data_IF_514602388003
#
_entry.id   IF_514602388003
#
_cell.length_a   1.000
_cell.length_b   1.000
_cell.length_c   1.000
_cell.angle_alpha   90.00
_cell.angle_beta   90.00
_cell.angle_gamma   90.00
#
_symmetry.space_group_name_H-M   'P 1'
#
loop_
_entity.id
_entity.type
_entity.pdbx_description
1 polymer ?
#
# COMPACT_ATOMS: atom_id res chain seq x y z
N UNK A 1 -3.27 -21.34 -18.56
CA UNK A 1 -2.66 -20.88 -17.14
C UNK A 1 -2.17 -19.75 -16.83
N UNK A 2 -2.07 -19.02 -16.41
CA UNK A 2 -1.52 -17.22 -16.12
C UNK A 2 0.17 -17.75 -15.51
N UNK A 3 0.90 -17.02 -16.07
CA UNK A 3 2.20 -16.98 -15.60
C UNK A 3 2.07 -15.67 -14.10
N UNK A 4 2.18 -15.79 -13.49
CA UNK A 4 2.61 -14.73 -12.33
C UNK A 4 3.60 -13.32 -12.87
N UNK A 5 2.76 -12.11 -13.22
CA UNK A 5 3.64 -10.83 -13.00
C UNK A 5 4.83 -10.82 -12.40
N UNK A 6 5.86 -10.35 -13.03
CA UNK A 6 7.23 -10.19 -12.31
C UNK A 6 6.83 -8.63 -11.01
N UNK A 7 7.26 -8.25 -10.42
CA UNK A 7 7.64 -7.34 -9.07
C UNK A 7 7.22 -6.53 -10.16
N UNK A 8 7.93 -5.91 -11.40
CA UNK A 8 7.98 -4.58 -12.04
C UNK A 8 6.91 -4.63 -12.74
N UNK A 9 6.31 -5.76 -13.24
CA UNK A 9 4.94 -5.63 -14.06
C UNK A 9 3.91 -5.35 -13.57
N UNK A 10 4.59 -5.86 -11.89
CA UNK A 10 3.09 -5.82 -10.58
C UNK A 10 2.61 -4.41 -10.30
N UNK A 11 3.70 -3.59 -9.88
CA UNK A 11 4.07 -2.27 -9.60
C UNK A 11 3.53 -1.27 -10.70
N UNK A 12 4.07 -1.56 -12.15
CA UNK A 12 3.62 -0.89 -12.84
C UNK A 12 1.90 -1.27 -13.14
N UNK A 13 1.14 -1.96 -12.95
CA UNK A 13 0.07 -2.21 -13.33
C UNK A 13 -0.63 -1.88 -12.20
N UNK A 14 -0.46 -1.75 -11.04
CA UNK A 14 -1.23 -0.48 -9.92
C UNK A 14 -0.91 0.63 -10.40
N UNK A 15 0.36 1.09 -10.22
CA UNK A 15 0.29 2.61 -10.90
C UNK A 15 -0.55 2.91 -11.93
N UNK A 16 -0.59 2.05 -13.28
CA UNK A 16 -0.94 2.34 -14.00
C UNK A 16 -2.71 2.37 -14.21
N UNK A 17 -3.21 1.85 -12.40
CA UNK A 17 -4.20 1.70 -12.57
C UNK A 17 -4.63 3.40 -11.68
N UNK A 18 -4.22 4.14 -11.10
CA UNK A 18 -4.08 5.16 -10.21
C UNK A 18 -3.84 4.93 -9.04
N UNK A 19 -2.99 4.27 -8.64
CA UNK A 19 -2.44 3.94 -7.21
C UNK A 19 -1.49 4.68 -6.77
N UNK A 20 -1.94 5.05 -5.47
CA UNK A 20 -0.47 5.33 -4.69
C UNK A 20 0.37 4.21 -4.24
N UNK A 21 1.43 3.87 -4.49
CA UNK A 21 2.07 2.47 -4.65
C UNK A 21 3.12 2.79 -3.99
N UNK A 22 2.85 2.65 -2.21
CA UNK A 22 4.44 2.81 -1.27
C UNK A 22 5.06 1.42 -1.56
N UNK A 23 6.49 0.97 -1.62
CA UNK A 23 7.52 0.14 -1.54
C UNK A 23 8.02 -0.31 -0.14
N UNK A 24 7.87 -0.99 0.37
CA UNK A 24 8.43 -1.73 1.74
C UNK A 24 9.27 -2.22 1.70
N UNK A 25 10.05 -2.43 2.08
CA UNK A 25 11.55 -2.97 2.44
C UNK A 25 11.61 -4.03 1.65
N UNK A 26 12.78 -4.32 0.69
CA UNK A 26 13.08 -5.24 0.04
C UNK A 26 11.71 -5.99 -0.31
N UNK A 27 10.39 -6.19 -0.65
CA UNK A 27 9.22 -6.81 -0.97
C UNK A 27 9.30 -7.43 -2.10
N UNK A 28 10.43 -6.96 -3.21
CA UNK A 28 10.34 -7.60 -4.51
C UNK A 28 10.52 -9.27 -4.05
N UNK A 29 11.44 -9.27 -3.46
CA UNK A 29 11.87 -10.70 -3.27
C UNK A 29 11.30 -11.41 -2.30
N UNK A 30 10.84 -10.77 -1.09
CA UNK A 30 10.27 -11.03 -0.01
C UNK A 30 8.71 -12.59 -0.29
N UNK A 31 9.82 -13.78 -0.12
CA UNK A 31 8.45 -14.37 -0.55
C UNK A 31 8.42 -15.67 0.43
N UNK A 32 7.55 -16.89 0.23
CA UNK A 32 8.13 -18.14 0.43
C UNK A 32 7.72 -19.22 -0.82
N UNK A 33 8.48 -19.19 -1.54
CA UNK A 33 8.25 -19.82 -2.77
C UNK A 33 9.60 -21.16 -2.42
N UNK A 34 10.38 -20.87 -0.89
CA UNK A 34 11.19 -22.05 -0.67
C UNK A 34 10.15 -23.32 0.16
N UNK A 35 8.51 -22.74 0.00
CA UNK A 35 7.51 -23.31 0.55
C UNK A 35 6.81 -24.59 -0.39
N UNK A 36 6.81 -24.23 -1.60
CA UNK A 36 5.82 -24.74 -2.59
C UNK A 36 5.89 -23.54 -3.83
N UNK A 37 5.46 -23.96 -4.84
CA UNK A 37 5.67 -23.32 -6.22
C UNK A 37 4.71 -22.13 -5.95
N UNK A 38 5.25 -21.11 -6.82
CA UNK A 38 4.29 -20.08 -7.21
C UNK A 38 4.12 -19.91 -8.46
N UNK A 39 2.29 -19.59 -8.49
CA UNK A 39 1.66 -20.03 -9.83
C UNK A 39 1.40 -21.20 -10.12
N UNK A 40 0.83 -21.90 -11.28
CA UNK A 40 -0.22 -20.58 -12.27
C UNK A 40 -1.10 -19.62 -10.97
N UNK A 41 -1.26 -18.76 -11.51
CA UNK A 41 -1.66 -17.29 -10.83
C UNK A 41 -3.14 -17.70 -11.23
N UNK A 42 -4.85 -17.14 -11.14
CA UNK A 42 -5.66 -17.84 -11.21
C UNK A 42 -6.89 -16.29 -10.89
N UNK A 43 -6.65 -15.63 -9.90
CA UNK A 43 -7.26 -14.29 -9.43
C UNK A 43 -6.95 -13.81 -8.24
N UNK A 44 -7.50 -12.41 -7.57
CA UNK A 44 -7.03 -12.00 -6.55
C UNK A 44 -8.14 -12.02 -5.36
N UNK A 45 -7.24 -12.00 -4.49
CA UNK A 45 -8.06 -12.71 -2.72
C UNK A 45 -7.98 -11.28 -2.01
N UNK A 46 -9.34 -10.93 -1.79
CA UNK A 46 -9.52 -9.57 -0.59
C UNK A 46 -9.21 -9.88 0.50
N UNK A 47 -8.22 -9.58 1.57
CA UNK A 47 -8.51 -9.68 3.09
C UNK A 47 -8.82 -8.50 3.88
N UNK A 48 -9.31 -8.78 5.21
CA UNK A 48 -9.27 -7.83 5.49
C UNK A 48 -7.98 -8.23 7.30
N UNK A 49 -7.42 -7.09 7.94
CA UNK A 49 -6.32 -7.57 8.38
C UNK A 49 -6.61 -8.02 10.17
N UNK A 50 -7.60 -7.62 10.40
CA UNK A 50 -7.84 -7.58 11.77
C UNK A 50 -7.30 -6.70 12.95
N UNK A 51 -6.77 -5.41 12.59
CA UNK A 51 -5.62 -4.59 12.89
C UNK A 51 -6.36 -3.08 12.66
N UNK A 52 -5.17 -2.57 13.52
CA UNK A 52 -5.59 -0.90 12.96
C UNK A 52 -4.02 0.03 13.14
N UNK A 53 -4.26 0.96 12.31
CA UNK A 53 -2.71 1.57 11.68
C UNK A 53 -2.13 0.98 10.84
N UNK A 54 -2.03 2.26 9.90
CA UNK A 54 -0.97 1.83 8.67
C UNK A 54 0.33 0.97 8.82
N UNK A 55 0.93 1.80 9.41
CA UNK A 55 2.27 1.02 9.98
C UNK A 55 2.53 -0.13 10.65
N UNK A 56 1.60 -0.78 11.40
CA UNK A 56 1.66 -1.52 12.14
C UNK A 56 0.82 -2.92 11.65
N UNK A 57 -0.18 -2.43 10.72
CA UNK A 57 -0.30 -3.42 9.71
C UNK A 57 0.03 -4.35 8.55
N UNK A 58 0.83 -2.61 8.23
CA UNK A 58 1.96 -3.53 6.79
C UNK A 58 3.33 -4.07 7.53
N UNK A 59 4.30 -3.60 8.75
CA UNK A 59 4.78 -4.26 9.58
C UNK A 59 4.56 -5.77 10.07
N UNK A 60 2.88 -6.04 10.39
CA UNK A 60 2.36 -7.35 10.32
C UNK A 60 2.31 -8.41 9.09
N UNK A 61 1.92 -7.41 8.20
CA UNK A 61 1.63 -8.20 7.15
C UNK A 61 2.91 -8.59 5.91
N UNK A 62 4.11 -7.94 6.51
CA UNK A 62 5.77 -8.34 5.99
C UNK A 62 6.04 -8.93 7.03
N UNK A 63 6.32 -9.39 8.07
CA UNK A 63 6.71 -10.04 9.27
C UNK A 63 5.78 -11.65 9.29
N UNK A 64 4.74 -11.21 9.68
CA UNK A 64 3.95 -12.44 9.96
C UNK A 64 4.27 -12.56 11.76
N UNK A 65 3.92 -13.19 11.93
CA UNK A 65 4.05 -13.83 13.29
C UNK A 65 3.89 -15.41 13.47
N UNK A 66 5.10 -15.99 14.74
CA UNK A 66 5.51 -16.89 14.93
C UNK A 66 4.26 -18.27 13.94
N UNK A 67 3.57 -18.22 14.55
CA UNK A 67 2.11 -19.43 13.91
C UNK A 67 2.13 -19.22 12.21
N UNK A 68 2.57 -17.71 11.95
CA UNK A 68 2.44 -17.61 10.39
C UNK A 68 2.81 -16.56 9.66
N UNK A 69 4.38 -17.24 9.70
CA UNK A 69 5.35 -15.94 9.14
C UNK A 69 5.16 -15.64 7.88
N UNK A 70 5.51 -14.39 7.61
CA UNK A 70 5.44 -13.39 6.57
C UNK A 70 5.78 -13.75 5.26
N UNK A 71 5.75 -13.24 4.21
CA UNK A 71 4.68 -12.36 3.91
C UNK A 71 3.02 -12.62 3.97
N UNK A 72 2.30 -11.61 4.55
CA UNK A 72 0.71 -12.39 4.81
C UNK A 72 0.50 -12.01 3.53
N UNK A 73 0.55 -11.17 2.41
CA UNK A 73 -0.20 -10.53 1.26
C UNK A 73 0.88 -10.04 0.43
N UNK A 74 0.29 -9.81 -0.85
CA UNK A 74 1.14 -9.28 -1.80
C UNK A 74 1.89 -7.61 -1.69
N UNK A 75 -0.20 -6.89 -1.14
CA UNK A 75 0.17 -5.62 -0.95
C UNK A 75 -0.87 -5.28 0.36
N UNK A 76 -0.45 -4.07 1.05
CA UNK A 76 -1.41 -4.01 2.08
C UNK A 76 -2.59 -2.61 1.28
N UNK A 77 -3.45 -2.15 1.24
CA UNK A 77 -4.57 -1.26 0.96
C UNK A 77 -4.69 -0.83 2.53
N UNK A 78 -4.17 0.80 2.97
CA UNK A 78 -4.61 1.31 4.09
C UNK A 78 -5.64 2.07 4.07
N UNK A 79 -6.00 3.12 5.18
CA UNK A 79 -7.68 3.72 5.33
C UNK A 79 -7.35 4.90 4.07
N UNK A 80 -6.22 5.14 4.04
CA UNK A 80 -6.39 6.42 2.95
C UNK A 80 -6.03 6.22 1.38
N UNK A 81 -5.96 4.78 0.97
CA UNK A 81 -6.36 4.13 0.00
C UNK A 81 -4.46 4.21 -0.85
N UNK A 82 -3.63 3.99 0.30
CA UNK A 82 -2.32 3.60 -0.06
C UNK A 82 -2.39 2.24 -0.32
N UNK A 83 -1.26 1.65 -1.68
CA UNK A 83 -1.32 0.41 -1.19
C UNK A 83 0.50 0.16 -1.54
N UNK A 84 0.69 -0.09 0.17
CA UNK A 84 2.08 -0.55 0.16
C UNK A 84 2.17 -2.23 0.13
N UNK A 85 3.04 -2.22 -0.86
CA UNK A 85 3.90 -3.78 -1.03
C UNK A 85 4.81 -4.28 -0.27
N UNK A 86 4.41 -5.50 0.35
CA UNK A 86 5.11 -6.01 0.97
C UNK A 86 5.71 -7.69 0.93
N UNK A 87 4.68 -8.30 -0.02
CA UNK A 87 5.74 -9.36 -0.31
C UNK A 87 5.58 -9.66 -2.17
N UNK A 88 6.27 -10.07 -3.19
CA UNK A 88 6.45 -10.91 -4.40
C UNK A 88 6.70 -12.13 -4.40
N UNK A 89 5.68 -12.93 -4.71
CA UNK A 89 5.81 -14.44 -4.87
C UNK A 89 4.66 -15.66 -3.63
N UNK A 90 5.16 -16.42 -3.57
CA UNK A 90 3.63 -17.06 -2.59
C UNK A 90 3.81 -16.51 -1.59
N UNK A 91 2.93 -16.35 -1.02
CA UNK A 91 2.40 -15.49 0.23
C UNK A 91 1.96 -16.24 1.08
N UNK A 92 1.87 -16.31 2.27
CA UNK A 92 0.61 -16.68 3.02
C UNK A 92 -0.45 -16.19 3.40
N UNK A 93 -1.49 -16.13 2.84
CA UNK A 93 -2.58 -15.29 2.96
C UNK A 93 -4.10 -16.49 2.68
N UNK A 94 -4.25 -16.89 1.55
CA UNK A 94 -5.86 -17.56 1.22
C UNK A 94 -5.32 -18.98 1.97
N UNK A 95 -4.43 -19.60 2.15
CA UNK A 95 -4.26 -21.03 3.22
C UNK A 95 -4.91 -22.41 2.25
N UNK A 96 -5.31 -23.02 2.93
CA UNK A 96 -6.19 -24.37 2.06
C UNK A 96 -7.77 -23.49 2.15
N UNK A 97 -8.52 -24.06 0.81
CA UNK A 97 -9.58 -23.81 0.32
C UNK A 97 -10.31 -24.87 -0.79
N UNK A 98 -11.67 -24.34 -0.99
CA UNK A 98 -12.06 -25.20 -1.99
C UNK A 98 -12.04 -25.33 -3.04
N UNK A 99 -11.81 -26.26 -4.18
CA UNK A 99 -11.42 -26.46 -5.33
C UNK A 99 -12.54 -26.29 -6.17
N UNK A 100 -13.41 -26.61 -6.13
CA UNK A 100 -14.93 -26.01 -6.44
C UNK A 100 -15.06 -24.73 -6.96
N UNK A 101 -14.46 -23.41 -5.62
CA UNK A 101 -14.41 -21.87 -5.77
C UNK A 101 -13.25 -21.84 -7.00
N UNK A 102 -12.30 -22.79 -6.40
CA UNK A 102 -10.96 -22.30 -7.52
C UNK A 102 -11.23 -22.72 -8.77
N UNK A 103 -12.16 -24.27 -9.36
CA UNK A 103 -12.26 -23.97 -10.56
C UNK A 103 -13.62 -23.09 -11.24
N UNK A 104 -14.38 -22.94 -10.29
CA UNK A 104 -15.01 -20.97 -10.91
C UNK A 104 -14.66 -19.61 -10.93
N UNK A 105 -13.13 -19.70 -10.50
CA UNK A 105 -12.36 -18.34 -10.71
C UNK A 105 -11.39 -18.92 -12.17
N UNK A 106 -11.16 -20.26 -11.94
CA UNK A 106 -10.51 -20.26 -13.21
C UNK A 106 -11.06 -20.27 -14.70
N UNK A 107 -12.27 -20.45 -14.51
CA UNK A 107 -13.52 -20.14 -15.53
C UNK A 107 -14.24 -19.31 -15.63
N UNK A 108 -13.79 -17.99 -14.72
CA UNK A 108 -14.50 -17.06 -14.51
C UNK A 108 -16.10 -17.07 -14.57
N UNK A 109 -16.35 -17.73 -13.23
CA UNK A 109 -17.92 -18.51 -13.48
C UNK A 109 -18.56 -17.50 -12.12
N UNK A 110 -20.10 -17.37 -11.77
CA UNK A 110 -20.84 -17.65 -10.46
C UNK A 110 -19.75 -18.56 -9.48
N UNK A 111 -18.99 -17.73 -8.27
CA UNK A 111 -18.77 -19.24 -7.21
C UNK A 111 -20.58 -19.76 -6.63
N UNK A 112 -19.58 -21.25 -6.31
CA UNK A 112 -20.47 -21.99 -5.35
C UNK A 112 -20.32 -21.54 -3.78
N UNK A 113 -21.20 -21.92 -3.25
CA UNK A 113 -20.82 -21.95 -1.95
C UNK A 113 -19.45 -22.99 -1.49
N UNK A 114 -18.70 -22.44 -1.05
CA UNK A 114 -17.48 -23.05 -0.10
C UNK A 114 -18.26 -24.03 1.14
N UNK A 115 -17.34 -25.78 0.79
CA UNK A 115 -17.86 -26.54 2.24
C UNK A 115 -16.68 -27.25 1.78
N UNK A 116 -15.43 -27.28 1.82
CA UNK A 116 -14.55 -27.91 1.87
C UNK A 116 -13.27 -26.72 1.76
N UNK A 117 -11.54 -27.49 2.50
CA UNK A 117 -10.55 -26.84 2.72
C UNK A 117 -9.44 -28.12 2.02
N UNK A 118 -9.54 -28.07 0.50
CA UNK A 118 -8.28 -28.90 0.26
C UNK A 118 -7.52 -28.84 -1.16
N UNK A 119 -7.41 -27.27 -0.98
CA UNK A 119 -6.94 -26.92 -2.38
C UNK A 119 -5.80 -26.10 -1.91
N UNK A 120 -4.36 -25.91 -1.60
CA UNK A 120 -3.05 -24.32 -1.74
C UNK A 120 -3.92 -23.20 -2.40
N UNK A 121 -4.95 -22.27 -1.92
CA UNK A 121 -4.82 -21.26 -2.25
C UNK A 121 -3.27 -20.05 -2.41
N UNK A 122 -2.66 -20.36 -1.50
CA UNK A 122 -1.65 -19.64 -1.78
C UNK A 122 -0.79 -19.35 -2.76
N UNK A 123 -0.93 -20.46 -3.42
CA UNK A 123 -0.05 -20.77 -5.08
C UNK A 123 -0.71 -19.53 -5.82
N UNK A 124 -2.16 -19.96 -5.76
CA UNK A 124 -3.19 -19.16 -7.18
C UNK A 124 -3.38 -18.33 -6.88
N UNK A 125 -3.35 -17.34 -5.76
CA UNK A 125 -3.65 -15.73 -5.59
C UNK A 125 -3.35 -15.04 -5.22
N UNK A 126 -3.36 -13.43 -5.88
CA UNK A 126 -2.86 -12.14 -5.60
C UNK A 126 -3.43 -11.77 -4.22
N UNK A 127 -3.18 -11.96 -2.96
CA UNK A 127 -3.68 -11.65 -1.85
C UNK A 127 -3.39 -9.89 -1.51
N UNK A 128 -4.36 -9.15 -1.46
CA UNK A 128 -4.33 -7.87 -1.08
C UNK A 128 -5.38 -7.69 0.21
N UNK A 129 -4.32 -7.21 1.54
CA UNK A 129 -4.76 -7.33 2.83
C UNK A 129 -5.16 -5.63 3.12
N UNK A 130 -6.51 -5.30 3.34
CA UNK A 130 -7.02 -3.88 3.66
C UNK A 130 -6.83 -3.72 5.39
N UNK A 131 -6.24 -2.91 6.06
CA UNK A 131 -6.55 -2.47 6.95
C UNK A 131 -7.84 -2.03 7.66
N UNK A 132 -8.24 -2.84 8.57
CA UNK A 132 -9.95 -2.55 8.88
C UNK A 132 -10.02 -3.48 10.63
N UNK A 133 -10.72 -3.48 11.20
CA UNK A 133 -10.76 -4.37 12.07
C UNK A 133 -11.43 -5.64 12.31
N UNK A 134 -12.32 -5.95 11.18
CA UNK A 134 -12.70 -6.88 10.65
C UNK A 134 -14.52 -7.39 11.92
N UNK A 135 -14.68 -6.22 12.47
CA UNK A 135 -15.74 -6.68 13.26
C UNK A 135 -17.31 -6.25 12.93
N UNK A 136 -17.37 -5.76 11.37
CA UNK A 136 -18.08 -4.76 10.62
C UNK A 136 -18.88 -3.76 10.94
N UNK A 137 -17.94 -3.08 12.32
CA UNK A 137 -18.29 -1.33 12.52
C UNK A 137 -17.13 -0.48 12.20
N UNK A 138 -16.08 -1.22 11.60
CA UNK A 138 -14.77 -0.14 11.54
C UNK A 138 -15.57 0.24 10.23
N UNK A 139 -15.37 1.37 9.68
CA UNK A 139 -16.14 1.67 8.31
C UNK A 139 -14.79 1.58 7.20
N UNK A 140 -15.25 1.53 6.27
CA UNK A 140 -13.93 1.49 4.75
C UNK A 140 -14.41 2.77 3.85
N UNK A 141 -13.28 3.54 4.51
CA UNK A 141 -13.67 4.66 3.80
C UNK A 141 -13.33 4.90 2.10
N UNK A 142 -14.37 5.56 1.49
CA UNK A 142 -14.55 5.70 -0.12
C UNK A 142 -12.97 5.43 -0.56
N UNK A 143 -12.12 5.98 -0.40
CA UNK A 143 -10.85 6.11 -0.94
C UNK A 143 -9.65 4.35 -0.91
N UNK A 144 -10.26 4.07 0.50
CA UNK A 144 -9.77 2.66 0.30
C UNK A 144 -10.05 1.31 -0.47
N UNK A 145 -12.19 1.71 -0.35
CA UNK A 145 -13.22 0.95 -1.09
C UNK A 145 -12.35 1.48 -2.85
N UNK A 146 -12.16 2.47 -2.90
CA UNK A 146 -11.54 2.26 -4.68
C UNK A 146 -10.19 1.90 -4.85
N UNK A 147 -9.52 2.18 -3.56
CA UNK A 147 -8.03 1.32 -3.82
C UNK A 147 -8.48 0.06 -4.45
N UNK A 148 -9.25 -0.59 -3.21
CA UNK A 148 -9.27 -1.98 -3.31
C UNK A 148 -9.76 -2.13 -4.88
N UNK A 149 -10.75 -1.99 -5.85
CA UNK A 149 -11.14 -1.78 -7.26
C UNK A 149 -9.95 -1.67 -7.85
N UNK A 150 -9.33 -0.99 -7.29
CA UNK A 150 -8.01 -0.18 -8.33
C UNK A 150 -7.28 -1.01 -8.40
N UNK A 151 -6.60 -2.13 -7.04
CA UNK A 151 -6.06 -2.82 -7.49
C UNK A 151 -6.26 -4.41 -8.02
N UNK A 152 -7.34 -4.70 -7.14
CA UNK A 152 -8.18 -6.09 -8.35
C UNK A 152 -7.98 -5.65 -9.47
N UNK A 153 -8.35 -4.65 -10.02
CA UNK A 153 -8.73 -4.15 -11.27
C UNK A 153 -7.71 -4.42 -12.36
N UNK A 154 -6.25 -4.12 -11.81
CA UNK A 154 -4.59 -3.83 -12.28
C UNK A 154 -4.15 -5.09 -12.67
N UNK A 155 -4.54 -6.27 -11.68
CA UNK A 155 -3.80 -7.22 -11.58
C UNK A 155 -5.36 -8.37 -12.51
N UNK A 156 -6.53 -8.23 -12.70
CA UNK A 156 -7.46 -8.34 -13.48
C UNK A 156 -6.91 -8.14 -15.36
N UNK A 157 -6.80 -7.00 -15.36
CA UNK A 157 -6.12 -6.20 -16.84
C UNK A 157 -4.84 -6.99 -17.15
N UNK A 158 -4.05 -6.66 -16.49
CA UNK A 158 -2.57 -7.55 -17.07
C UNK A 158 -2.65 -8.83 -17.04
N UNK A 159 -3.62 -9.85 -16.74
CA UNK A 159 -3.95 -11.02 -16.63
C UNK A 159 -4.81 -10.90 -17.76
N UNK A 160 -5.59 -10.59 -18.01
CA UNK A 160 -6.97 -10.43 -19.43
C UNK A 160 -7.82 -10.92 -18.44
N UNK A 161 -8.13 -11.13 -17.40
CA UNK A 161 -9.35 -11.44 -16.35
C UNK A 161 -10.12 -10.28 -16.42
N UNK A 162 -11.76 -10.75 -15.70
CA UNK A 162 -12.85 -10.50 -15.81
C UNK A 162 -13.07 -10.13 -13.85
N UNK A 163 -13.81 -9.56 -13.75
CA UNK A 163 -14.35 -9.21 -12.20
C UNK A 163 -14.38 -10.44 -11.46
N UNK A 164 -14.88 -11.80 -11.93
CA UNK A 164 -15.44 -12.87 -11.03
C UNK A 164 -13.92 -13.76 -10.86
N UNK A 165 -12.72 -13.19 -11.38
CA UNK A 165 -11.66 -14.06 -10.60
C UNK A 165 -11.40 -12.68 -9.57
N UNK A 166 -12.09 -12.33 -9.17
CA UNK A 166 -11.77 -11.52 -7.53
C UNK A 166 -12.80 -11.95 -6.48
N UNK A 167 -12.43 -12.07 -5.27
CA UNK A 167 -13.04 -13.31 -4.24
C UNK A 167 -12.16 -12.62 -2.90
N UNK A 168 -13.21 -12.85 -2.29
CA UNK A 168 -13.06 -12.35 -0.99
C UNK A 168 -12.35 -14.17 0.03
N UNK A 169 -12.02 -13.87 1.13
CA UNK A 169 -11.41 -15.01 1.90
C UNK A 169 -12.47 -16.00 2.33
N UNK A 170 -13.43 -15.41 2.82
CA UNK A 170 -14.73 -15.80 2.51
C UNK A 170 -15.86 -16.96 2.05
N UNK A 171 -15.27 -16.54 0.76
CA UNK A 171 -15.95 -17.55 -0.33
C UNK A 171 -14.97 -18.19 -0.81
N UNK A 172 -13.74 -18.64 0.12
CA UNK A 172 -12.79 -19.26 -0.25
C UNK A 172 -12.67 -20.48 0.53
N UNK A 173 -12.89 -20.30 1.70
CA UNK A 173 -12.19 -21.02 2.42
C UNK A 173 -13.81 -21.14 3.90
N UNK A 174 -14.04 -22.37 4.41
CA UNK A 174 -15.33 -22.55 5.22
C UNK A 174 -14.65 -22.13 6.83
N UNK A 175 -15.67 -21.26 7.17
CA UNK A 175 -15.20 -20.68 8.37
C UNK A 175 -14.53 -19.15 8.28
N UNK A 176 -13.96 -18.38 6.87
CA UNK A 176 -13.53 -17.48 6.84
C UNK A 176 -14.52 -15.83 7.02
N UNK A 177 -14.74 -15.29 7.29
CA UNK A 177 -15.28 -14.13 7.70
C UNK A 177 -14.68 -12.64 6.81
N UNK A 178 -13.71 -12.32 6.07
CA UNK A 178 -12.49 -11.76 5.47
C UNK A 178 -13.31 -11.78 4.06
N UNK A 179 -13.66 -10.28 3.65
CA UNK A 179 -13.82 -9.17 4.05
C UNK A 179 -15.39 -8.86 4.69
N UNK A 180 -15.42 -8.18 5.91
CA UNK A 180 -16.88 -8.14 6.55
C UNK A 180 -16.46 -6.60 6.48
N UNK A 181 -18.46 -6.05 6.25
CA UNK A 181 -18.94 -4.98 5.96
C UNK A 181 -18.87 -4.19 4.56
N UNK A 182 -18.81 -4.76 3.44
CA UNK A 182 -19.30 -5.19 2.33
C UNK A 182 -19.36 -6.57 1.54
N UNK A 183 -20.11 -6.72 0.64
CA UNK A 183 -20.48 -7.90 -0.06
C UNK A 183 -19.26 -7.41 -1.78
N UNK A 184 -18.72 -9.34 -1.55
CA UNK A 184 -18.35 -9.36 -2.37
C UNK A 184 -18.71 -8.98 -4.08
N UNK A 185 -19.70 -9.44 -3.97
CA UNK A 185 -20.64 -8.74 -5.29
C UNK A 185 -20.85 -7.75 -5.65
N UNK A 186 -20.89 -6.06 -4.66
CA UNK A 186 -20.67 -5.06 -4.80
C UNK A 186 -19.41 -4.46 -5.11
N UNK A 187 -18.29 -5.05 -4.47
CA UNK A 187 -16.66 -5.00 -4.88
C UNK A 187 -16.57 -5.48 -6.62
N UNK A 188 -16.93 -6.84 -6.89
CA UNK A 188 -17.13 -7.39 -8.60
C UNK A 188 -17.74 -6.15 -8.92
N UNK A 189 -18.83 -5.79 -8.84
CA UNK A 189 -19.61 -4.44 -9.76
C UNK A 189 -18.89 -3.63 -9.71
N UNK A 190 -17.99 -3.15 -9.30
CA UNK A 190 -16.79 -1.95 -8.91
C UNK A 190 -15.76 -2.67 -9.36
N UNK A 191 -15.29 -3.77 -9.78
CA UNK A 191 -14.14 -4.03 -10.80
C UNK A 191 -14.68 -4.58 -11.89
N UNK A 192 -15.57 -4.72 -12.25
CA UNK A 192 -16.38 -5.01 -13.69
C UNK A 192 -16.48 -3.45 -14.16
N UNK A 193 -16.95 -2.69 -13.77
CA UNK A 193 -17.20 -1.23 -14.33
C UNK A 193 -15.77 -0.50 -14.39
N UNK A 194 -15.20 -0.39 -13.35
CA UNK A 194 -13.34 0.09 -13.62
C UNK A 194 -12.65 -1.15 -14.79
N UNK A 195 -13.48 -2.09 -15.68
CA UNK A 195 -12.41 -2.94 -16.58
C UNK A 195 -12.77 -2.37 -17.82
N UNK A 196 -14.43 -1.92 -17.59
CA UNK A 196 -14.57 -1.41 -19.13
C UNK A 196 -14.07 -0.11 -19.47
N UNK A 197 -13.50 0.62 -18.50
CA UNK A 197 -12.67 1.96 -18.88
C UNK A 197 -11.38 1.97 -19.56
N UNK A 198 -10.45 2.77 -19.07
CA UNK A 198 -9.19 2.47 -19.81
C UNK A 198 -8.85 3.10 -18.39
N UNK A 199 -7.45 2.26 -17.83
CA UNK A 199 -6.55 2.44 -16.71
C UNK A 199 -6.60 4.00 -16.68
N UNK A 200 -6.37 4.45 -15.14
CA UNK A 200 -6.49 5.98 -14.83
C UNK A 200 -5.31 6.57 -15.18
N UNK A 201 -4.32 5.68 -15.47
CA UNK A 201 -2.67 6.54 -15.86
C UNK A 201 -2.25 6.51 -14.49
N UNK A 202 -0.91 6.19 -14.11
CA UNK A 202 0.30 6.91 -12.78
C UNK A 202 -0.79 7.81 -12.50
N UNK A 203 -0.65 8.35 -11.07
CA UNK A 203 -0.75 9.58 -10.28
C UNK A 203 0.37 10.49 -10.64
N UNK A 204 0.15 11.46 -11.08
CA UNK A 204 0.94 12.75 -11.25
C UNK A 204 2.24 12.54 -10.18
N UNK A 205 3.28 12.85 -10.61
CA UNK A 205 4.72 13.08 -9.69
C UNK A 205 3.96 13.73 -8.52
N UNK A 206 4.29 13.54 -7.72
CA UNK A 206 4.40 14.44 -6.61
C UNK A 206 4.94 15.67 -6.75
N UNK A 207 4.55 16.81 -6.89
CA UNK A 207 5.12 18.30 -6.86
C UNK A 207 5.85 18.83 -5.58
N UNK A 208 6.68 18.94 -5.73
CA UNK A 208 7.37 19.10 -4.54
C UNK A 208 8.05 20.83 -4.50
N UNK A 209 8.07 21.14 -3.65
CA UNK A 209 8.32 22.61 -3.05
C UNK A 209 9.91 22.74 -3.48
N UNK A 210 10.32 23.83 -4.97
CA UNK A 210 11.12 23.86 -5.77
C UNK A 210 11.63 24.35 -4.49
N UNK A 211 13.89 24.51 -4.18
CA UNK A 211 14.24 24.92 -3.16
C UNK A 211 13.87 26.76 -3.47
N UNK A 212 13.82 27.22 -2.48
CA UNK A 212 13.25 29.15 -2.39
C UNK A 212 14.80 29.69 -2.08
N UNK A 213 15.70 29.36 -2.41
CA UNK A 213 16.59 29.45 -2.09
C UNK A 213 17.37 29.40 -0.60
N UNK A 214 18.91 30.09 0.19
CA UNK A 214 19.17 29.72 1.16
C UNK A 214 19.02 31.10 1.74
N UNK A 215 18.34 32.09 1.04
CA UNK A 215 18.25 33.93 1.64
C UNK A 215 16.90 33.73 2.02
N UNK A 216 15.88 32.59 1.31
CA UNK A 216 14.41 32.86 1.55
C UNK A 216 14.12 32.68 3.78
N UNK A 217 15.03 31.74 4.10
CA UNK A 217 15.24 31.33 5.64
C UNK A 217 15.94 32.01 6.80
N UNK A 218 15.21 33.22 6.46
CA UNK A 218 16.26 34.63 7.50
C UNK A 218 14.55 35.20 8.28
N UNK A 219 15.30 35.33 9.71
CA UNK A 219 14.76 36.17 10.67
C UNK A 219 13.48 37.10 10.44
N UNK A 220 11.90 36.94 10.54
CA UNK A 220 11.13 37.60 9.92
C UNK A 220 10.53 37.45 8.83
N UNK A 221 10.84 35.81 8.37
CA UNK A 221 10.40 35.49 7.71
C UNK A 221 8.68 34.56 7.62
N UNK A 222 7.64 34.70 7.06
CA UNK A 222 6.31 34.08 6.99
C UNK A 222 5.95 33.67 5.93
N UNK A 223 5.93 32.63 5.75
CA UNK A 223 5.40 31.26 4.63
C UNK A 223 4.94 30.49 4.82
N UNK A 224 3.67 29.75 4.33
CA UNK A 224 2.98 28.53 4.17
C UNK A 224 4.21 27.16 4.07
N UNK A 225 5.28 27.73 3.41
CA UNK A 225 6.40 26.63 2.45
C UNK A 225 6.65 26.26 3.55
N UNK A 226 7.27 27.31 4.81
CA UNK A 226 7.87 26.96 6.60
C UNK A 226 7.20 25.73 7.30
N UNK A 227 6.00 26.22 7.61
CA UNK A 227 4.66 24.87 8.10
C UNK A 227 5.27 24.12 7.10
N UNK A 228 5.01 23.51 5.86
CA UNK A 228 5.19 22.52 5.08
C UNK A 228 6.31 21.89 5.48
N UNK A 229 7.73 22.93 5.23
CA UNK A 229 8.81 22.10 5.96
C UNK A 229 9.13 21.40 6.90
N UNK A 230 8.21 22.44 7.90
CA UNK A 230 8.64 21.86 9.82
C UNK A 230 7.37 20.49 9.16
N UNK A 231 6.62 20.39 8.97
CA UNK A 231 5.73 18.89 9.11
C UNK A 231 6.37 17.89 8.66
N UNK A 232 7.17 17.96 6.97
CA UNK A 232 8.16 17.00 6.89
C UNK A 232 9.68 16.81 7.68
N UNK A 233 9.93 17.41 8.17
CA UNK A 233 11.18 17.29 9.29
C UNK A 233 10.24 17.07 10.89
N UNK A 234 9.33 16.88 11.24
CA UNK A 234 8.58 16.58 12.30
C UNK A 234 8.19 14.80 12.07
N UNK A 235 7.57 14.26 10.37
CA UNK A 235 7.59 13.17 10.30
C UNK A 235 9.13 12.52 10.16
N UNK A 236 9.89 13.33 9.69
CA UNK A 236 11.47 12.45 9.75
C UNK A 236 12.01 12.44 10.93
N UNK A 237 11.19 12.56 11.84
CA UNK A 237 11.69 12.39 13.72
C UNK A 237 12.87 13.18 13.52
N UNK A 238 13.11 14.85 12.97
CA UNK A 238 13.56 15.65 13.32
C UNK A 238 13.21 17.05 14.00
N UNK A 239 11.98 17.26 13.95
CA UNK A 239 11.04 18.24 14.97
C UNK A 239 11.82 18.40 16.32
N UNK A 240 12.28 19.75 16.02
CA UNK A 240 12.25 20.44 17.68
C UNK A 240 11.14 21.30 18.23
N UNK A 241 9.95 21.33 17.70
CA UNK A 241 9.05 21.91 18.10
C UNK A 241 8.43 21.61 19.24
N UNK A 242 8.14 22.62 20.26
CA UNK A 242 7.17 22.62 21.32
C UNK A 242 5.83 22.36 21.47
N UNK A 243 4.79 22.83 20.26
CA UNK A 243 3.49 22.87 19.89
C UNK A 243 3.52 22.59 18.80
N UNK A 244 4.29 22.69 17.86
CA UNK A 244 4.08 22.39 16.10
C UNK A 244 4.54 23.43 15.42
N UNK A 245 5.01 22.91 13.71
CA UNK A 245 5.57 23.83 12.84
C UNK A 245 4.51 25.39 12.56
N UNK A 246 4.98 26.26 12.63
CA UNK A 246 3.92 27.54 12.35
C UNK A 246 4.42 28.29 10.75
N UNK A 247 4.08 28.94 10.30
CA UNK A 247 4.45 29.77 9.34
C UNK A 247 5.84 30.50 9.40
N UNK A 248 5.75 31.25 10.66
CA UNK A 248 7.15 32.03 10.69
C UNK A 248 8.45 31.01 10.94
N UNK A 249 8.99 31.36 10.06
CA UNK A 249 10.74 30.84 10.57
C UNK A 249 11.47 31.31 12.10
N UNK A 250 11.62 30.32 12.52
CA UNK A 250 12.18 30.47 14.09
C UNK A 250 13.69 29.38 14.28
N UNK A 251 13.81 29.67 15.36
CA UNK A 251 14.72 28.73 16.54
C UNK A 251 14.80 27.36 15.68
N UNK A 252 13.55 27.06 16.19
CA UNK A 252 12.68 25.64 16.18
C UNK A 252 13.09 25.25 14.73
N UNK A 253 12.71 26.12 13.93
CA UNK A 253 12.65 25.26 12.27
C UNK A 253 14.02 25.36 11.84
N UNK A 254 15.21 26.31 12.54
CA UNK A 254 16.51 26.08 11.95
C UNK A 254 17.47 24.11 12.89
N UNK A 255 16.83 24.59 13.93
CA UNK A 255 16.88 23.36 14.69
C UNK A 255 16.83 22.31 14.37
N UNK A 256 15.46 22.14 13.67
CA UNK A 256 15.21 20.94 13.45
C UNK A 256 15.70 20.88 12.03
N UNK A 257 16.07 21.60 11.61
CA UNK A 257 16.46 21.21 9.89
C UNK A 257 18.20 20.74 9.89
N UNK A 258 18.91 21.33 11.59
CA UNK A 258 20.23 20.92 11.58
C UNK A 258 19.66 19.37 12.31
N UNK A 259 18.94 18.62 12.48
CA UNK A 259 18.90 17.40 12.92
C UNK A 259 18.47 16.55 11.29
N UNK A 260 17.94 17.13 10.77
CA UNK A 260 17.91 16.48 9.47
C UNK A 260 18.81 16.47 8.43
N UNK A 261 19.69 18.25 8.19
CA UNK A 261 21.11 17.32 7.70
C UNK A 261 21.69 16.80 8.86
N UNK A 262 21.97 16.86 10.03
CA UNK A 262 22.53 15.28 10.28
C UNK A 262 22.18 14.10 10.04
N UNK A 263 21.06 13.79 10.28
CA UNK A 263 20.42 12.57 9.92
C UNK A 263 21.04 12.00 8.56
N UNK A 264 20.90 13.12 7.42
CA UNK A 264 21.82 12.84 5.77
C UNK A 264 23.28 12.65 6.05
N UNK A 265 23.63 12.53 7.10
CA UNK A 265 24.98 12.41 7.06
C UNK A 265 26.15 13.73 6.82
N UNK A 266 25.54 15.04 7.28
CA UNK A 266 26.45 16.02 7.15
C UNK A 266 26.18 16.65 8.56
N UNK A 267 28.15 17.12 8.89
CA UNK A 267 28.26 17.89 9.93
C UNK A 267 29.43 19.00 9.96
N UNK A 268 29.43 19.77 11.37
CA UNK A 268 30.54 20.96 11.16
C UNK A 268 29.49 21.96 10.45
N UNK A 269 30.24 22.84 9.87
CA UNK A 269 29.04 23.86 8.85
C UNK A 269 28.17 23.68 8.00
N UNK A 270 27.87 21.89 7.47
CA UNK A 270 27.02 21.57 6.75
C UNK A 270 25.94 21.07 7.49
N UNK A 271 25.89 21.27 8.66
CA UNK A 271 24.48 20.74 9.57
C UNK A 271 24.61 22.63 10.42
N UNK A 272 24.34 23.22 9.37
CA UNK A 272 24.33 25.15 10.68
C UNK A 272 22.49 24.87 10.61
N UNK A 273 21.82 24.44 10.21
CA UNK A 273 19.98 24.43 9.99
C UNK A 273 19.44 25.51 8.97
N UNK A 274 20.38 25.75 8.18
CA UNK A 274 20.29 26.40 7.07
C UNK A 274 20.10 25.73 5.66
N UNK A 275 18.09 25.43 5.53
CA UNK A 275 18.05 24.39 4.12
C UNK A 275 19.23 25.11 2.83
N UNK A 276 19.66 23.90 2.21
CA UNK A 276 20.74 24.01 0.91
C UNK A 276 19.57 22.86 -0.20
N UNK A 277 20.12 23.14 -1.11
CA UNK A 277 19.02 22.67 -2.47
C UNK A 277 19.55 20.97 -2.38
N UNK A 278 20.38 20.54 -1.97
CA UNK A 278 20.45 18.43 -2.16
C UNK A 278 19.65 18.26 -1.06
N UNK A 279 19.78 19.14 0.38
CA UNK A 279 19.35 18.23 1.86
C UNK A 279 17.92 19.11 1.63
N UNK A 280 17.43 19.88 1.04
CA UNK A 280 15.76 20.40 0.79
C UNK A 280 15.07 19.23 -0.22
N UNK A 281 15.87 18.43 -1.56
CA UNK A 281 15.22 17.87 -2.46
C UNK A 281 15.26 16.76 -1.68
N UNK A 282 15.58 16.43 -0.79
CA UNK A 282 15.53 14.66 0.01
C UNK A 282 14.76 15.11 0.69
N UNK A 283 14.32 16.28 1.39
CA UNK A 283 13.55 16.45 2.59
C UNK A 283 11.81 16.06 1.82
N UNK A 284 11.31 16.61 0.58
CA UNK A 284 10.23 16.42 -0.28
C UNK A 284 9.14 16.73 0.53
N UNK A 285 9.63 18.42 0.83
CA UNK A 285 8.38 19.55 1.09
C UNK A 285 7.24 19.59 -0.19
N UNK A 286 6.16 19.38 0.46
CA UNK A 286 4.85 19.50 -0.53
C UNK A 286 5.06 21.18 -1.17
N UNK A 287 4.21 21.13 -2.46
CA UNK A 287 4.07 22.61 -3.03
C UNK A 287 3.12 23.14 -2.54
N UNK A 288 3.01 24.35 -1.82
CA UNK A 288 1.84 25.07 -1.12
C UNK A 288 1.67 26.08 -1.62
#
# INVERSE_FOLDING_TARGET
MATPLSADKLLKALRDEGLRVVEHRSWRTHNRNHKGAWGPVHGVMIHHTVTSGTQSSVDLCYDGHSALPGPLCHGVIAKDGSVHMVGHGRANHAGLGDDDVLRAVIDEKALPADNEANTDGNRSFYGFECVNLGDGKDPWPAAQLEAIEKAAAAVCRAHGWNHRSVIGHKEWQPGKVDPRGFTMDSMRGRVRDRLAGRPDGPPPPATYEPFPGAAFFRAGRHSAVITAMGKRLVAEGCGRYEVGPGPDWSEADRASYAAWQRKLGYSGSGADGIPGKASWDRLKVPNV
#
